data_IF_773859018878
#
_entry.id   IF_773859018878
#
_cell.length_a   1.000
_cell.length_b   1.000
_cell.length_c   1.000
_cell.angle_alpha   90.00
_cell.angle_beta   90.00
_cell.angle_gamma   90.00
#
_symmetry.space_group_name_H-M   'P 1'
#
loop_
_entity.id
_entity.type
_entity.pdbx_description
1 polymer ?
#
# COMPACT_ATOMS: atom_id res chain seq x y z
N UNK A 1 -4.78 14.16 -0.68
CA UNK A 1 -3.83 13.95 0.24
C UNK A 1 -4.50 12.83 1.26
N UNK A 2 -3.76 11.58 0.89
CA UNK A 2 -3.11 10.55 1.30
C UNK A 2 -3.13 10.14 2.97
N UNK A 3 -3.70 9.63 3.58
CA UNK A 3 -3.14 9.68 5.27
C UNK A 3 -3.27 8.39 5.63
N UNK A 4 -2.23 7.91 6.09
CA UNK A 4 -1.80 6.18 6.78
C UNK A 4 -2.11 6.36 8.16
N UNK A 5 -3.06 5.69 8.72
CA UNK A 5 -3.08 5.78 10.00
C UNK A 5 -2.04 4.89 10.76
N UNK A 6 -1.95 5.74 12.00
CA UNK A 6 -0.49 5.23 13.32
C UNK A 6 -0.60 3.50 12.75
N UNK A 7 -1.94 3.00 13.05
CA UNK A 7 -2.18 1.33 13.26
C UNK A 7 -2.15 0.68 11.94
N UNK A 8 -1.87 1.37 11.00
CA UNK A 8 -1.95 0.54 9.31
C UNK A 8 -0.31 0.84 9.11
N UNK A 9 0.42 1.78 9.75
CA UNK A 9 1.85 2.27 9.26
C UNK A 9 2.41 1.13 10.44
N UNK A 10 2.23 1.07 11.37
CA UNK A 10 2.52 -0.34 12.22
C UNK A 10 2.37 -1.75 11.58
N UNK A 11 1.24 -2.32 11.07
CA UNK A 11 0.92 -3.15 10.17
C UNK A 11 1.99 -3.53 8.78
N UNK A 12 2.26 -2.59 8.18
CA UNK A 12 2.85 -2.01 6.78
C UNK A 12 4.50 -2.25 7.20
N UNK A 13 5.10 -1.91 8.40
CA UNK A 13 6.52 -2.49 8.68
C UNK A 13 6.65 -3.43 9.14
N UNK A 14 5.82 -4.33 10.01
CA UNK A 14 5.89 -6.04 10.18
C UNK A 14 5.40 -6.39 8.71
N UNK A 15 5.08 -5.99 7.77
CA UNK A 15 4.92 -6.60 6.21
C UNK A 15 6.31 -6.98 5.66
N UNK A 16 7.12 -5.43 5.77
CA UNK A 16 8.36 -5.04 5.17
C UNK A 16 9.23 -5.76 5.66
N UNK A 17 9.51 -6.23 7.18
CA UNK A 17 10.32 -6.34 8.05
C UNK A 17 11.33 -7.95 7.18
N UNK A 18 10.10 -8.54 7.15
CA UNK A 18 10.52 -9.89 6.30
C UNK A 18 10.98 -9.92 4.78
N UNK A 19 10.74 -8.52 4.23
CA UNK A 19 11.29 -8.83 2.87
C UNK A 19 12.74 -8.27 2.93
N UNK A 20 13.01 -8.59 1.27
CA UNK A 20 14.74 -7.71 1.18
C UNK A 20 14.75 -6.25 1.27
N UNK A 21 16.03 -5.92 1.83
CA UNK A 21 16.40 -4.31 1.38
C UNK A 21 15.74 -3.98 0.02
N UNK A 22 14.99 -2.51 0.25
CA UNK A 22 14.42 -2.18 -0.86
C UNK A 22 13.29 -2.11 -1.46
N UNK A 23 12.74 -3.18 -0.86
CA UNK A 23 11.18 -3.66 -1.08
C UNK A 23 10.30 -2.51 -0.33
N UNK A 24 9.36 -2.22 -1.25
CA UNK A 24 8.18 -1.07 -1.24
C UNK A 24 7.00 -1.66 -1.41
N UNK A 25 5.94 -0.75 -0.34
CA UNK A 25 4.57 -0.82 -0.42
C UNK A 25 4.06 0.13 -2.14
N UNK A 26 3.24 -0.84 -2.59
CA UNK A 26 3.00 -0.11 -3.62
C UNK A 26 1.51 0.51 -3.61
N UNK A 27 0.79 1.73 -3.61
CA UNK A 27 -0.52 2.13 -3.84
C UNK A 27 -1.02 2.20 -5.03
N UNK A 28 -2.19 1.56 -5.37
CA UNK A 28 -3.13 1.94 -6.60
C UNK A 28 -4.61 1.99 -6.17
N UNK A 29 -4.70 3.00 -7.16
CA UNK A 29 -6.17 3.46 -6.62
C UNK A 29 -6.88 3.31 -8.26
N UNK A 30 -8.04 1.95 -7.79
CA UNK A 30 -8.57 1.87 -9.32
C UNK A 30 -9.99 2.13 -9.14
N UNK A 31 -9.88 2.80 -10.35
CA UNK A 31 -11.60 3.12 -10.57
C UNK A 31 -12.18 1.75 -11.15
N UNK A 32 -13.36 1.28 -10.69
CA UNK A 32 -13.86 0.09 -11.43
C UNK A 32 -14.98 0.80 -12.16
N UNK A 33 -15.32 1.76 -12.33
CA UNK A 33 -16.34 2.63 -13.19
C UNK A 33 -16.07 2.59 -14.61
N UNK A 34 -14.95 2.20 -15.14
CA UNK A 34 -14.28 2.75 -16.87
C UNK A 34 -14.59 1.45 -17.28
N UNK A 35 -15.67 1.62 -18.06
CA UNK A 35 -15.91 -0.12 -19.04
C UNK A 35 -14.92 -0.04 -19.60
N UNK A 36 -14.41 -1.60 -19.45
CA UNK A 36 -13.37 -1.46 -20.54
C UNK A 36 -13.68 -2.11 -22.39
N UNK A 37 -13.69 -1.35 -23.00
CA UNK A 37 -14.00 -1.45 -24.22
C UNK A 37 -13.02 -2.41 -25.09
#
# INVERSE_FOLDING_TARGET
MIRISDAAQAHFAKLLANQEEGTQIRVFVINPGTPKR
#
